data_IF_152530203686
#
_entry.id   IF_152530203686
#
_cell.length_a   1.000
_cell.length_b   1.000
_cell.length_c   1.000
_cell.angle_alpha   90.00
_cell.angle_beta   90.00
_cell.angle_gamma   90.00
#
_symmetry.space_group_name_H-M   'P 1'
#
loop_
_entity.id
_entity.type
_entity.pdbx_description
1 polymer ?
#
# COMPACT_ATOMS: atom_id res chain seq x y z
N UNK A 1 -44.09 -9.22 -17.32
CA UNK A 1 -43.47 -9.38 -16.67
C UNK A 1 -44.09 -9.57 -15.11
N UNK A 2 -44.26 -10.14 -14.43
CA UNK A 2 -45.45 -10.90 -13.14
C UNK A 2 -43.90 -10.63 -12.33
N UNK A 3 -44.32 -9.94 -10.84
CA UNK A 3 -44.23 -10.05 -9.66
C UNK A 3 -43.86 -11.02 -9.12
N UNK A 4 -44.02 -12.20 -9.34
CA UNK A 4 -44.23 -13.92 -8.55
C UNK A 4 -43.21 -14.18 -8.96
N UNK A 5 -41.74 -13.60 -10.38
CA UNK A 5 -41.23 -14.33 -10.93
C UNK A 5 -39.24 -13.57 -9.83
N UNK A 6 -39.80 -14.36 -8.93
CA UNK A 6 -39.15 -14.32 -7.92
C UNK A 6 -37.69 -14.76 -7.97
N UNK A 7 -37.34 -15.32 -8.78
CA UNK A 7 -35.44 -15.85 -9.61
C UNK A 7 -35.06 -14.07 -10.39
N UNK A 8 -36.01 -14.20 -10.71
CA UNK A 8 -35.45 -12.55 -11.69
C UNK A 8 -35.34 -11.61 -10.67
N UNK A 9 -36.61 -11.72 -9.53
CA UNK A 9 -35.75 -10.07 -8.83
C UNK A 9 -35.04 -11.01 -7.70
N UNK A 10 -34.39 -11.60 -7.35
CA UNK A 10 -33.43 -12.11 -6.41
C UNK A 10 -32.19 -11.74 -7.61
N UNK A 11 -31.79 -12.02 -8.47
CA UNK A 11 -30.71 -12.13 -9.51
C UNK A 11 -30.67 -10.86 -9.66
N UNK A 12 -31.51 -9.87 -10.13
CA UNK A 12 -31.26 -8.73 -10.88
C UNK A 12 -30.92 -7.50 -8.73
N UNK A 13 -31.67 -8.02 -7.96
CA UNK A 13 -31.37 -7.50 -6.39
C UNK A 13 -29.77 -7.58 -6.05
N UNK A 14 -29.15 -8.90 -6.35
CA UNK A 14 -28.09 -9.16 -6.17
C UNK A 14 -26.94 -8.55 -6.77
N UNK A 15 -27.54 -8.26 -8.47
CA UNK A 15 -26.60 -7.95 -9.51
C UNK A 15 -26.32 -5.84 -8.78
N UNK A 16 -27.35 -5.82 -8.67
CA UNK A 16 -27.33 -4.14 -8.45
C UNK A 16 -26.60 -3.84 -7.23
N UNK A 17 -26.27 -4.71 -6.35
CA UNK A 17 -25.80 -4.63 -5.00
C UNK A 17 -24.15 -5.17 -5.32
N UNK A 18 -23.88 -5.85 -6.08
CA UNK A 18 -22.51 -6.25 -6.13
C UNK A 18 -21.26 -5.66 -5.43
N UNK A 19 -21.12 -3.85 -5.91
CA UNK A 19 -20.22 -2.99 -6.15
C UNK A 19 -20.41 -2.46 -4.52
N UNK A 20 -18.98 -2.70 -3.79
CA UNK A 20 -18.93 -2.06 -2.70
C UNK A 20 -17.97 -0.70 -2.99
N UNK A 21 -17.46 0.16 -1.55
CA UNK A 21 -17.47 1.44 -2.10
C UNK A 21 -15.42 1.01 -2.22
N UNK A 22 -14.92 1.50 -2.92
CA UNK A 22 -13.55 1.53 -3.20
C UNK A 22 -12.75 1.71 -1.94
N UNK A 23 -11.28 1.95 -2.31
CA UNK A 23 -10.47 2.28 -1.04
C UNK A 23 -10.11 3.44 -1.19
N UNK A 24 -10.24 4.28 -0.28
CA UNK A 24 -9.97 6.06 -0.89
C UNK A 24 -8.51 6.85 -1.30
N UNK A 25 -7.76 5.61 -0.99
CA UNK A 25 -6.39 5.61 -1.99
C UNK A 25 -6.02 4.42 -2.38
N UNK A 26 -5.27 3.83 -3.51
CA UNK A 26 -4.27 2.58 -3.88
C UNK A 26 -5.78 1.59 -3.98
N UNK A 27 -6.83 2.17 -4.78
CA UNK A 27 -8.25 1.56 -5.34
C UNK A 27 -7.59 0.86 -6.67
N UNK A 28 -6.81 1.06 -7.16
CA UNK A 28 -6.33 -0.21 -8.49
C UNK A 28 -5.38 -0.88 -8.01
N UNK A 29 -5.31 -2.31 -7.88
CA UNK A 29 -4.53 -3.10 -7.49
C UNK A 29 -4.27 -4.55 -8.16
N UNK A 30 -3.09 -5.31 -7.67
CA UNK A 30 -3.25 -6.39 -8.31
C UNK A 30 -2.83 -7.38 -6.65
N UNK A 31 -2.93 -8.47 -6.63
CA UNK A 31 -2.94 -9.20 -5.56
C UNK A 31 -2.55 -10.84 -6.05
N UNK A 32 -1.49 -11.73 -4.93
CA UNK A 32 -1.36 -12.91 -5.21
C UNK A 32 -0.89 -13.73 -3.68
N UNK A 33 -1.13 -14.72 -3.47
CA UNK A 33 -0.61 -15.50 -2.80
C UNK A 33 0.62 -16.07 -2.90
N UNK A 34 1.43 -16.47 -1.82
CA UNK A 34 2.94 -16.79 -1.84
C UNK A 34 3.79 -17.27 -0.33
N UNK A 35 4.55 -18.03 -0.59
CA UNK A 35 5.14 -17.77 1.09
C UNK A 35 6.56 -17.36 1.17
N UNK A 36 6.56 -16.92 2.21
CA UNK A 36 8.00 -16.48 3.32
C UNK A 36 8.81 -17.38 3.77
N UNK A 37 9.88 -17.59 3.39
CA UNK A 37 11.09 -18.32 4.06
C UNK A 37 12.24 -17.41 4.80
N UNK A 38 12.62 -17.82 6.21
CA UNK A 38 13.85 -17.53 6.61
C UNK A 38 14.78 -17.69 6.25
N UNK A 39 16.01 -17.06 5.45
CA UNK A 39 17.01 -17.63 5.41
C UNK A 39 18.21 -16.51 6.14
N UNK A 40 18.08 -15.86 7.41
CA UNK A 40 18.78 -15.57 8.20
C UNK A 40 18.46 -15.71 9.61
N UNK A 41 19.32 -16.24 10.39
CA UNK A 41 19.31 -15.70 12.12
C UNK A 41 18.69 -14.47 12.05
N UNK A 42 17.79 -14.24 13.04
CA UNK A 42 17.74 -12.46 13.53
C UNK A 42 17.15 -12.77 14.50
N UNK A 43 17.41 -13.96 15.68
CA UNK A 43 16.63 -13.57 16.98
C UNK A 43 17.80 -12.58 17.96
N UNK A 44 18.77 -12.01 17.55
CA UNK A 44 19.21 -10.39 18.24
C UNK A 44 18.50 -9.60 18.20
N UNK A 45 17.28 -9.53 16.93
CA UNK A 45 16.37 -8.24 17.05
C UNK A 45 15.57 -8.43 17.58
N UNK A 46 14.85 -9.64 17.33
CA UNK A 46 13.35 -9.69 17.69
C UNK A 46 12.70 -11.10 17.79
N UNK A 47 11.80 -10.91 18.85
CA UNK A 47 11.37 -12.53 19.48
C UNK A 47 9.46 -12.90 18.56
N UNK A 48 9.47 -12.32 17.32
CA UNK A 48 8.80 -12.68 16.37
C UNK A 48 8.51 -13.57 15.97
N UNK A 49 7.55 -14.83 15.86
CA UNK A 49 7.77 -16.09 15.51
C UNK A 49 7.95 -16.35 14.34
N UNK A 50 7.35 -15.67 13.39
CA UNK A 50 7.47 -16.33 12.03
C UNK A 50 8.45 -15.90 11.40
N UNK A 51 9.75 -15.36 12.48
CA UNK A 51 11.28 -15.01 11.72
C UNK A 51 11.88 -15.64 12.38
N UNK A 52 11.59 -16.33 13.60
CA UNK A 52 12.30 -17.50 14.50
C UNK A 52 12.71 -18.46 13.42
N UNK A 53 14.09 -19.00 13.39
CA UNK A 53 14.41 -19.99 12.38
C UNK A 53 14.63 -19.80 11.36
N UNK A 54 15.80 -20.57 10.43
CA UNK A 54 16.50 -20.61 9.32
C UNK A 54 15.62 -21.92 8.61
N UNK A 55 14.86 -21.30 7.38
CA UNK A 55 13.94 -22.31 6.53
C UNK A 55 12.85 -22.33 6.91
N UNK A 56 11.81 -21.54 7.98
CA UNK A 56 10.86 -21.43 7.92
C UNK A 56 10.08 -20.55 7.29
N UNK A 57 8.99 -21.69 7.22
CA UNK A 57 8.21 -21.16 6.02
C UNK A 57 6.53 -20.46 6.30
N UNK A 58 6.81 -19.37 6.11
CA UNK A 58 5.00 -18.08 6.59
C UNK A 58 4.54 -18.39 4.91
N UNK A 59 2.66 -18.69 5.13
CA UNK A 59 2.30 -18.05 4.16
C UNK A 59 1.72 -16.59 4.17
N UNK A 60 1.86 -16.09 2.97
CA UNK A 60 1.44 -14.39 2.70
C UNK A 60 0.59 -14.14 1.64
N UNK A 61 0.00 -12.87 1.75
CA UNK A 61 -1.06 -12.97 0.20
C UNK A 61 -0.40 -11.06 0.61
N UNK A 62 0.22 -10.76 -1.04
CA UNK A 62 0.55 -9.46 -1.41
C UNK A 62 -0.36 -8.40 -2.29
N UNK A 63 -0.96 -7.31 -1.65
CA UNK A 63 -1.37 -6.50 -2.83
C UNK A 63 -0.64 -5.33 -3.17
N UNK A 64 -0.29 -4.87 -4.33
CA UNK A 64 0.47 -4.27 -5.27
C UNK A 64 -0.47 -3.43 -5.67
N UNK A 65 0.25 -2.30 -5.68
CA UNK A 65 -1.45 -0.72 -6.21
C UNK A 65 -0.61 0.37 -6.77
N UNK A 66 -1.21 1.12 -7.41
CA UNK A 66 -1.03 2.77 -7.29
C UNK A 66 -1.51 3.28 -6.34
N UNK A 67 -1.98 4.85 -6.13
CA UNK A 67 -2.14 5.57 -4.96
C UNK A 67 -3.31 6.45 -5.54
N UNK A 68 -3.23 7.58 -6.52
CA UNK A 68 -3.82 8.56 -6.61
C UNK A 68 -5.00 8.03 -7.47
N UNK A 69 -5.09 7.25 -8.23
CA UNK A 69 -6.37 7.03 -9.46
C UNK A 69 -7.35 5.67 -8.59
N UNK A 70 -8.80 5.80 -8.93
CA UNK A 70 -9.71 5.20 -8.53
C UNK A 70 -9.22 4.01 -9.39
N UNK A 71 -10.29 2.78 -8.78
CA UNK A 71 -9.67 1.33 -9.58
C UNK A 71 -9.99 1.44 -11.12
N UNK A 72 -10.48 1.67 -11.83
CA UNK A 72 -10.22 1.60 -13.49
C UNK A 72 -9.01 2.65 -13.62
N UNK A 73 -8.39 3.06 -13.24
CA UNK A 73 -7.12 3.88 -13.12
C UNK A 73 -6.34 3.09 -14.21
N UNK A 74 -5.11 3.18 -15.21
CA UNK A 74 -4.11 2.64 -15.89
C UNK A 74 -3.16 2.35 -14.66
N UNK A 75 -2.27 1.44 -14.93
CA UNK A 75 -1.22 0.85 -13.64
C UNK A 75 -0.10 1.39 -14.52
N UNK A 76 0.19 2.03 -15.47
CA UNK A 76 1.11 2.89 -15.99
C UNK A 76 1.47 4.47 -15.78
N UNK A 77 0.66 4.93 -14.37
CA UNK A 77 0.71 6.11 -14.33
C UNK A 77 1.87 6.64 -13.15
N UNK A 78 2.65 7.69 -13.46
CA UNK A 78 3.52 8.36 -12.33
C UNK A 78 3.33 8.29 -10.89
N UNK A 79 3.45 7.32 -10.18
CA UNK A 79 2.44 7.32 -8.68
C UNK A 79 3.42 6.76 -7.91
N UNK A 80 3.33 6.61 -6.58
CA UNK A 80 3.79 5.75 -5.74
C UNK A 80 3.07 4.33 -6.32
N UNK A 81 4.25 3.13 -5.58
CA UNK A 81 3.43 1.63 -5.77
C UNK A 81 3.15 1.41 -4.34
N UNK A 82 1.95 1.46 -3.81
CA UNK A 82 1.84 0.71 -2.84
C UNK A 82 2.29 -0.97 -2.70
N UNK A 83 2.99 -1.54 -1.46
CA UNK A 83 3.37 -3.02 -1.33
C UNK A 83 2.87 -3.54 0.15
N UNK A 84 1.49 -3.88 0.37
CA UNK A 84 0.66 -4.31 1.14
C UNK A 84 1.05 -5.99 1.17
N UNK A 85 1.72 -6.42 2.25
CA UNK A 85 2.03 -7.92 2.54
C UNK A 85 1.07 -8.28 4.12
N UNK A 86 0.46 -9.24 4.05
CA UNK A 86 -0.19 -9.70 5.25
C UNK A 86 0.66 -11.44 5.02
N UNK A 87 0.79 -11.80 6.84
CA UNK A 87 1.57 -12.99 6.63
C UNK A 87 0.76 -13.33 7.99
N UNK A 88 0.75 -14.50 7.78
CA UNK A 88 -0.08 -15.97 8.66
C UNK A 88 0.20 -16.31 9.59
N UNK A 89 0.58 -15.65 10.61
CA UNK A 89 2.05 -16.15 11.31
C UNK A 89 1.21 -16.49 13.01
N UNK A 90 1.97 -17.91 13.56
CA UNK A 90 1.14 -18.40 14.37
C UNK A 90 0.61 -18.21 15.36
N UNK A 91 1.22 -16.45 15.76
CA UNK A 91 0.80 -15.42 16.53
C UNK A 91 0.05 -14.16 16.46
N UNK A 92 -0.60 -14.62 15.22
CA UNK A 92 -1.95 -13.69 14.39
C UNK A 92 -1.17 -13.15 12.99
N UNK A 93 -2.62 -12.34 12.39
CA UNK A 93 -1.51 -11.58 11.04
C UNK A 93 -0.60 -11.08 11.34
N UNK A 94 0.24 -10.28 10.63
CA UNK A 94 1.29 -9.49 11.07
C UNK A 94 1.22 -8.83 9.47
N UNK A 95 0.97 -7.21 9.39
CA UNK A 95 0.68 -6.86 8.06
C UNK A 95 1.55 -5.86 7.93
N UNK A 96 2.57 -5.83 6.78
CA UNK A 96 3.85 -4.85 6.69
C UNK A 96 2.83 -4.18 5.55
N UNK A 97 2.40 -2.98 5.77
CA UNK A 97 2.03 -2.03 4.40
C UNK A 97 2.55 -0.78 4.05
N UNK A 98 3.66 -1.53 3.04
CA UNK A 98 4.86 -0.43 2.62
C UNK A 98 4.43 0.19 1.21
N UNK A 99 5.71 0.78 0.88
CA UNK A 99 5.61 1.38 -0.47
C UNK A 99 6.48 0.75 -1.19
N UNK A 100 6.62 0.87 -2.67
CA UNK A 100 8.28 1.06 -3.37
C UNK A 100 8.83 2.26 -3.09
N UNK A 101 8.66 3.30 -2.41
CA UNK A 101 9.57 4.48 -2.04
C UNK A 101 10.13 4.55 -0.35
N UNK A 102 11.31 4.75 -0.47
CA UNK A 102 11.90 4.95 1.24
C UNK A 102 11.30 5.86 1.83
N UNK A 103 10.83 7.03 1.35
CA UNK A 103 10.16 7.98 2.46
C UNK A 103 8.96 8.27 1.83
N UNK A 104 8.63 9.27 2.38
CA UNK A 104 7.03 9.85 2.07
C UNK A 104 7.43 11.35 1.91
N UNK A 105 5.81 12.06 1.12
CA UNK A 105 5.65 13.36 0.60
C UNK A 105 5.82 13.90 2.60
N UNK A 106 5.31 13.25 3.31
CA UNK A 106 4.91 14.29 4.62
C UNK A 106 5.30 13.49 6.14
N UNK A 107 5.34 14.07 7.18
CA UNK A 107 6.23 13.76 8.03
C UNK A 107 4.92 13.31 9.32
N UNK A 108 3.79 14.39 9.36
CA UNK A 108 2.93 14.10 9.95
C UNK A 108 1.35 13.66 9.18
N UNK A 109 0.87 12.95 9.55
CA UNK A 109 -0.61 12.29 9.30
C UNK A 109 -1.61 13.25 9.44
N UNK A 110 -1.52 14.24 9.91
CA UNK A 110 -2.94 15.56 9.66
C UNK A 110 -2.99 15.98 8.50
N UNK A 111 -1.90 15.96 7.96
CA UNK A 111 -1.37 16.18 6.21
C UNK A 111 -2.04 15.68 5.05
N UNK A 112 -1.90 14.09 5.72
CA UNK A 112 -2.45 13.32 4.26
C UNK A 112 -4.02 13.40 3.67
N UNK A 113 -4.87 14.28 4.95
CA UNK A 113 -5.72 14.35 3.21
C UNK A 113 -5.97 15.51 2.34
N UNK A 114 -5.34 16.26 3.03
CA UNK A 114 -4.53 17.46 1.84
C UNK A 114 -3.76 17.07 1.02
N UNK A 115 -2.74 15.66 0.79
CA UNK A 115 -1.99 15.73 0.31
C UNK A 115 -2.46 14.74 -0.70
N UNK A 116 -3.74 13.87 0.17
CA UNK A 116 -4.28 13.04 -1.32
C UNK A 116 -5.41 14.06 -1.87
N UNK A 117 -5.68 14.96 -1.75
CA UNK A 117 -6.78 16.01 -2.27
C UNK A 117 -5.61 16.70 -3.37
N UNK A 118 -4.65 17.09 -3.36
CA UNK A 118 -3.06 17.24 -4.09
C UNK A 118 -3.02 16.74 -5.60
N UNK A 119 -3.61 15.17 -5.37
CA UNK A 119 -2.81 13.95 -5.98
C UNK A 119 -4.05 13.67 -6.64
N UNK A 120 -5.33 14.09 -6.58
CA UNK A 120 -6.61 13.29 -6.76
C UNK A 120 -7.37 14.51 -8.44
N UNK A 121 -8.30 14.35 -8.46
CA UNK A 121 -8.91 14.90 -9.77
C UNK A 121 -9.69 16.27 -8.78
N UNK A 122 -9.49 17.15 -9.36
CA UNK A 122 -9.97 18.71 -9.04
C UNK A 122 -11.39 18.57 -9.01
N UNK A 123 -12.34 18.82 -7.50
CA UNK A 123 -13.38 18.60 -7.43
C UNK A 123 -14.38 19.04 -8.84
N UNK A 124 -14.51 20.23 -9.10
CA UNK A 124 -15.38 21.05 -10.56
C UNK A 124 -14.95 20.14 -11.56
N UNK A 125 -13.90 19.93 -12.30
CA UNK A 125 -13.58 18.93 -13.52
C UNK A 125 -13.14 17.94 -13.49
N UNK A 126 -13.48 16.93 -12.55
CA UNK A 126 -12.93 15.70 -12.44
C UNK A 126 -11.74 15.13 -13.49
N UNK A 127 -10.67 16.11 -13.40
CA UNK A 127 -9.26 16.04 -14.02
C UNK A 127 -8.46 16.15 -13.15
N UNK A 128 -7.09 15.46 -13.23
CA UNK A 128 -5.97 15.67 -12.53
C UNK A 128 -5.48 17.66 -12.95
N UNK A 129 -4.87 17.96 -12.10
CA UNK A 129 -4.63 19.47 -11.99
C UNK A 129 -3.07 19.68 -11.47
N UNK A 130 -2.32 19.71 -11.97
CA UNK A 130 -0.77 20.22 -12.09
C UNK A 130 -0.84 21.47 -11.18
N UNK A 131 -1.49 22.68 -10.92
CA UNK A 131 -1.49 23.41 -10.09
C UNK A 131 -1.85 23.36 -8.41
N UNK A 132 -2.76 22.06 -8.46
CA UNK A 132 -3.19 21.52 -6.93
C UNK A 132 -1.70 20.66 -6.42
N UNK A 133 -1.35 20.14 -7.67
CA UNK A 133 -0.25 19.01 -6.78
C UNK A 133 0.97 20.03 -6.57
N UNK A 134 1.49 20.95 -7.27
CA UNK A 134 2.41 21.90 -6.85
C UNK A 134 2.12 22.91 -5.58
N UNK A 135 0.67 23.28 -5.60
CA UNK A 135 0.53 24.34 -4.83
C UNK A 135 0.77 23.64 -3.55
N UNK A 136 0.53 22.38 -3.18
CA UNK A 136 1.00 21.53 -1.62
C UNK A 136 2.16 21.34 -1.61
N UNK A 137 3.17 20.70 -2.86
CA UNK A 137 4.20 20.77 -2.55
C UNK A 137 5.19 21.65 -2.33
N UNK A 138 4.78 23.21 -3.04
CA UNK A 138 5.39 24.12 -2.70
C UNK A 138 5.77 24.50 -1.30
N UNK A 139 4.34 24.79 -0.47
CA UNK A 139 4.09 24.84 0.81
C UNK A 139 4.31 24.12 1.65
N UNK A 140 4.93 22.41 1.48
CA UNK A 140 5.35 21.62 2.34
C UNK A 140 6.79 21.24 2.05
N UNK A 141 7.80 21.66 2.22
CA UNK A 141 9.02 21.16 1.33
C UNK A 141 9.73 19.85 2.01
N UNK A 142 9.18 19.89 3.38
CA UNK A 142 9.06 18.18 3.60
C UNK A 142 9.53 17.41 2.34
N UNK A 143 8.29 17.41 1.78
CA UNK A 143 8.15 16.02 0.72
C UNK A 143 9.44 16.08 -0.61
N UNK A 144 10.39 17.19 -0.15
CA UNK A 144 11.47 17.01 -1.38
C UNK A 144 12.11 15.89 -2.03
N UNK A 145 12.50 14.99 -1.17
CA UNK A 145 13.02 14.14 -0.89
C UNK A 145 12.10 12.72 -1.86
N UNK A 146 10.96 12.96 -1.68
CA UNK A 146 10.15 11.97 -2.08
C UNK A 146 10.13 12.37 -3.65
N UNK A 147 9.82 13.19 -3.59
CA UNK A 147 9.27 14.26 -5.21
C UNK A 147 10.32 13.92 -6.59
N UNK A 148 11.63 13.75 -5.65
CA UNK A 148 12.97 13.35 -6.23
C UNK A 148 12.59 12.03 -6.92
N UNK A 149 12.20 11.41 -5.63
CA UNK A 149 12.11 9.80 -6.15
C UNK A 149 11.01 10.10 -7.11
N UNK A 150 9.58 10.12 -6.93
CA UNK A 150 8.54 9.98 -7.99
C UNK A 150 9.10 10.65 -9.03
N UNK A 151 9.75 11.69 -9.38
CA UNK A 151 10.26 12.40 -10.61
C UNK A 151 11.22 11.30 -11.66
N UNK A 152 11.91 10.52 -10.61
CA UNK A 152 12.95 9.43 -11.27
C UNK A 152 12.09 8.50 -12.11
N UNK A 153 12.80 7.46 -13.07
CA UNK A 153 12.50 6.45 -13.24
C UNK A 153 11.23 5.73 -12.80
N UNK A 154 11.84 5.73 -11.45
CA UNK A 154 11.23 4.47 -10.28
C UNK A 154 9.79 4.77 -9.87
N UNK A 155 9.02 5.98 -10.83
CA UNK A 155 7.99 6.85 -10.46
C UNK A 155 6.88 5.91 -11.41
N UNK A 156 7.72 5.27 -12.60
CA UNK A 156 6.99 4.72 -13.29
C UNK A 156 7.62 3.11 -13.40
N UNK A 157 7.15 2.28 -12.88
CA UNK A 157 7.96 0.68 -12.97
C UNK A 157 7.75 0.17 -13.92
N UNK A 158 8.36 -0.52 -14.51
CA UNK A 158 8.15 -1.50 -15.98
C UNK A 158 7.08 -2.44 -15.66
N UNK A 159 6.95 -3.00 -14.20
CA UNK A 159 6.00 -3.80 -14.07
C UNK A 159 5.87 -4.13 -12.22
N UNK A 160 4.96 -5.02 -11.95
CA UNK A 160 4.93 -5.35 -10.49
C UNK A 160 5.60 -6.07 -9.66
N UNK A 161 6.87 -6.83 -11.11
CA UNK A 161 7.66 -7.53 -10.47
C UNK A 161 8.95 -6.94 -10.34
N UNK A 162 9.26 -5.49 -10.41
CA UNK A 162 10.38 -4.80 -11.26
C UNK A 162 9.92 -3.98 -10.01
N UNK A 163 9.57 -4.11 -8.79
CA UNK A 163 9.88 -3.03 -7.78
C UNK A 163 10.67 -3.29 -6.09
N UNK A 164 10.92 -2.02 -6.12
CA UNK A 164 11.58 -2.26 -4.36
C UNK A 164 10.46 -2.02 -3.44
N UNK A 165 10.75 -2.47 -1.98
CA UNK A 165 9.36 -2.15 -1.23
C UNK A 165 9.88 -2.13 -0.02
N UNK A 166 9.76 -0.86 0.76
CA UNK A 166 10.06 0.05 1.80
C UNK A 166 9.35 -0.14 2.90
N UNK A 167 9.75 0.00 4.06
CA UNK A 167 8.38 0.12 5.26
C UNK A 167 8.22 1.63 5.73
N UNK A 168 8.72 2.71 4.91
CA UNK A 168 8.68 4.35 4.80
C UNK A 168 8.66 4.93 6.24
N UNK A 169 8.53 3.81 7.51
CA UNK A 169 8.57 4.10 8.88
C UNK A 169 9.78 3.01 9.26
N UNK A 170 10.10 4.10 10.34
CA UNK A 170 11.07 3.10 10.99
C UNK A 170 10.09 2.44 12.84
N UNK A 171 10.11 0.92 12.43
CA UNK A 171 9.61 0.34 13.57
C UNK A 171 10.77 -0.42 14.65
N UNK A 172 9.74 -0.74 15.91
CA UNK A 172 11.08 -1.64 17.13
C UNK A 172 10.65 -2.53 16.83
N UNK A 173 11.65 -3.47 17.06
CA UNK A 173 11.91 -4.72 17.26
C UNK A 173 11.75 -5.32 18.54
N UNK A 174 10.81 -6.22 19.27
CA UNK A 174 11.41 -6.39 20.43
C UNK A 174 11.61 -7.65 20.79
N UNK A 175 12.41 -7.97 21.98
CA UNK A 175 12.60 -9.37 22.67
C UNK A 175 11.52 -9.95 23.44
N UNK A 176 12.18 -10.81 24.23
CA UNK A 176 11.39 -11.43 24.99
C UNK A 176 11.46 -10.88 26.18
N UNK A 177 12.77 -10.89 26.67
CA UNK A 177 13.38 -9.57 27.65
C UNK A 177 12.91 -8.34 28.27
N UNK A 178 12.00 -7.67 26.67
CA UNK A 178 11.13 -6.84 27.00
C UNK A 178 12.26 -5.58 25.98
N UNK A 179 13.63 -5.62 25.61
CA UNK A 179 14.31 -5.01 25.06
C UNK A 179 14.12 -4.89 23.85
N UNK A 180 14.49 -3.67 22.98
CA UNK A 180 14.06 -3.39 21.35
C UNK A 180 15.43 -2.58 20.91
N UNK A 181 15.37 -2.74 19.39
CA UNK A 181 16.01 -2.42 18.49
C UNK A 181 14.84 -1.99 17.90
N UNK A 182 15.62 -0.25 16.99
CA UNK A 182 14.58 0.39 15.57
C UNK A 182 15.37 -0.29 14.49
N UNK A 183 14.65 -0.20 13.58
CA UNK A 183 14.91 -1.03 12.47
C UNK A 183 14.22 -0.78 11.29
N UNK A 184 14.39 -0.59 10.31
CA UNK A 184 13.72 0.30 8.86
C UNK A 184 13.90 -1.11 7.99
N UNK A 185 12.76 -1.55 7.34
CA UNK A 185 12.53 -2.44 6.57
C UNK A 185 12.74 -2.62 5.00
N UNK A 186 13.46 -3.00 4.22
CA UNK A 186 13.86 -2.85 3.00
C UNK A 186 13.36 -4.40 2.09
N UNK A 187 13.07 -4.88 1.11
CA UNK A 187 12.82 -6.16 0.12
C UNK A 187 12.84 -5.73 -1.49
#
# INVERSE_FOLDING_TARGET
MLLEDTQLIETLAHFARERILERVVHAQAAGAFGEFEVTHDILDLTSAAFLNGIGKKTPFIVRISTVGGDKGSPDVVRDVRGYAMKFYTEEGNQDFVFNNTAVFFIRDPIKFPSLNRSHKHHPQTNVPDADMFWDFHNNNPEGTHQIMYLFSDRGTPASLRNLDAYSGHTYKFTKQDGTFKYVYDST
#
